data_IF_326967359290
#
_entry.id   IF_326967359290
#
_cell.length_a   1.000
_cell.length_b   1.000
_cell.length_c   1.000
_cell.angle_alpha   90.00
_cell.angle_beta   90.00
_cell.angle_gamma   90.00
#
_symmetry.space_group_name_H-M   'P 1'
#
loop_
_entity.id
_entity.type
_entity.pdbx_description
1 polymer ?
#
# COMPACT_ATOMS: atom_id res chain seq x y z
N UNK A 1 10.19 3.89 4.49
CA UNK A 1 10.91 2.45 4.07
C UNK A 1 9.29 1.49 3.94
N UNK A 2 8.92 0.70 3.00
CA UNK A 2 7.98 0.29 3.07
C UNK A 2 8.07 -0.57 4.59
N UNK A 3 6.93 -1.20 4.94
CA UNK A 3 6.80 -1.93 5.96
C UNK A 3 6.55 -3.43 5.19
N UNK A 4 7.28 -4.16 6.46
CA UNK A 4 7.04 -5.85 6.10
C UNK A 4 5.94 -6.48 6.65
N UNK A 5 4.74 -6.94 5.95
CA UNK A 5 3.71 -7.42 6.92
C UNK A 5 4.08 -9.04 6.69
N UNK A 6 3.21 -9.88 7.90
CA UNK A 6 3.55 -11.31 7.84
C UNK A 6 2.55 -12.01 7.40
N UNK A 7 2.30 -11.43 5.93
CA UNK A 7 1.60 -12.39 4.46
C UNK A 7 2.81 -13.25 4.70
N UNK A 8 2.46 -14.34 4.64
CA UNK A 8 3.12 -15.97 4.36
C UNK A 8 3.96 -15.78 2.57
N UNK A 9 4.79 -15.94 2.01
CA UNK A 9 5.56 -16.14 0.76
C UNK A 9 5.34 -15.03 0.18
N UNK A 10 5.22 -13.48 0.88
CA UNK A 10 5.33 -11.83 0.46
C UNK A 10 6.51 -11.95 -0.44
N UNK A 11 7.64 -12.45 -0.26
CA UNK A 11 9.34 -12.29 -0.70
C UNK A 11 9.18 -12.74 -1.92
N UNK A 12 8.17 -14.02 -2.50
CA UNK A 12 8.49 -14.75 -3.43
C UNK A 12 8.64 -13.62 -4.96
N UNK A 13 9.18 -14.54 -6.13
CA UNK A 13 8.83 -13.80 -7.59
C UNK A 13 7.61 -13.70 -7.55
N UNK A 14 7.63 -12.22 -8.72
CA UNK A 14 6.63 -11.36 -9.16
C UNK A 14 5.85 -11.00 -8.11
N UNK A 15 6.32 -10.63 -7.16
CA UNK A 15 5.32 -9.52 -6.09
C UNK A 15 6.04 -9.23 -5.56
N UNK A 16 5.64 -7.25 -5.37
CA UNK A 16 6.26 -6.54 -5.99
C UNK A 16 5.78 -5.46 -4.99
N UNK A 17 6.81 -4.29 -4.18
CA UNK A 17 6.10 -2.98 -3.27
C UNK A 17 5.76 -2.30 -4.52
N UNK A 18 5.35 -0.92 -4.03
CA UNK A 18 4.51 0.26 -4.63
C UNK A 18 5.60 1.07 -5.34
N UNK A 19 6.74 0.97 -4.67
CA UNK A 19 7.86 1.81 -4.95
C UNK A 19 8.72 0.94 -6.41
N UNK A 20 9.08 -0.22 -6.77
CA UNK A 20 9.31 -1.12 -7.21
C UNK A 20 7.99 -0.61 -8.62
N UNK A 21 7.21 -0.84 -8.26
CA UNK A 21 5.74 -0.53 -9.34
C UNK A 21 6.08 1.29 -10.41
N UNK A 22 6.56 1.88 -9.39
CA UNK A 22 6.39 3.17 -9.74
C UNK A 22 7.49 3.50 -9.94
N UNK A 23 8.29 3.14 -9.77
CA UNK A 23 10.23 3.21 -10.10
C UNK A 23 10.55 2.56 -11.75
N UNK A 24 9.57 1.76 -11.81
CA UNK A 24 9.38 0.81 -13.24
C UNK A 24 10.37 -0.18 -13.08
N UNK A 25 11.01 -0.82 -11.86
CA UNK A 25 11.44 -1.82 -11.30
C UNK A 25 10.81 -2.86 -11.43
N UNK A 26 9.07 -3.31 -11.54
CA UNK A 26 8.60 -4.28 -11.54
C UNK A 26 8.27 -4.80 -12.64
N UNK A 27 8.16 -5.72 -13.16
CA UNK A 27 8.09 -6.38 -14.41
C UNK A 27 6.34 -7.09 -14.42
N UNK A 28 5.84 -6.05 -14.51
CA UNK A 28 3.92 -6.94 -13.83
C UNK A 28 2.89 -7.58 -15.62
N UNK A 29 2.87 -8.53 -15.36
CA UNK A 29 1.60 -9.02 -16.52
C UNK A 29 0.63 -8.50 -16.83
N UNK A 30 -0.25 -9.22 -17.57
CA UNK A 30 -1.64 -8.89 -17.51
C UNK A 30 -2.86 -9.14 -16.07
N UNK A 31 -2.43 -9.83 -15.27
CA UNK A 31 -3.40 -9.97 -14.50
C UNK A 31 -2.49 -9.64 -13.15
N UNK A 32 -3.35 -8.28 -12.54
CA UNK A 32 -2.56 -8.00 -11.26
C UNK A 32 -3.39 -8.05 -10.29
N UNK A 33 -2.72 -8.97 -9.27
CA UNK A 33 -3.54 -8.42 -7.93
C UNK A 33 -2.86 -7.49 -7.02
N UNK A 34 -3.50 -6.58 -6.52
CA UNK A 34 -2.97 -5.37 -6.05
C UNK A 34 -3.73 -5.61 -4.29
N UNK A 35 -2.98 -5.70 -3.22
CA UNK A 35 -3.91 -6.01 -1.75
C UNK A 35 -3.18 -4.72 -1.02
N UNK A 36 -4.34 -4.44 -0.68
CA UNK A 36 -4.32 -2.90 -0.07
C UNK A 36 -4.79 -2.70 1.50
N UNK A 37 -3.09 -3.10 2.47
CA UNK A 37 -3.80 -2.66 3.76
C UNK A 37 -3.52 -1.20 4.43
N UNK A 38 -3.69 -0.73 3.15
CA UNK A 38 -2.76 1.04 2.85
C UNK A 38 -4.34 1.87 3.54
N UNK A 39 -5.13 1.63 2.71
CA UNK A 39 -6.25 2.37 2.21
C UNK A 39 -6.43 3.53 1.70
N UNK A 40 -5.17 4.27 1.04
CA UNK A 40 -4.73 5.68 1.03
C UNK A 40 -4.24 5.90 -0.57
N UNK A 41 -4.34 7.06 -0.60
CA UNK A 41 -3.83 7.20 -1.90
C UNK A 41 -2.86 6.90 -2.96
N UNK A 42 -1.71 6.03 -1.85
CA UNK A 42 -1.21 5.10 -3.06
C UNK A 42 -1.33 3.99 -2.91
N UNK A 43 -2.47 2.98 -2.95
CA UNK A 43 -3.15 2.16 -2.94
C UNK A 43 -4.32 2.31 -5.20
N UNK A 44 -4.71 3.54 -4.06
CA UNK A 44 -5.42 3.72 -5.56
C UNK A 44 -4.77 4.21 -7.00
N UNK A 45 -3.79 5.11 -6.44
CA UNK A 45 -2.84 5.93 -7.47
C UNK A 45 -1.92 4.92 -8.73
N UNK A 46 -1.31 3.82 -7.75
CA UNK A 46 -0.90 2.52 -8.29
C UNK A 46 -1.66 1.70 -8.75
N UNK A 47 -3.08 1.50 -8.36
CA UNK A 47 -4.23 0.70 -9.29
C UNK A 47 -4.56 1.16 -10.66
N UNK A 48 -4.73 2.87 -10.59
CA UNK A 48 -4.79 3.71 -11.63
C UNK A 48 -3.64 3.64 -12.56
N UNK A 49 -2.42 3.47 -11.90
CA UNK A 49 -1.39 3.54 -13.26
C UNK A 49 -1.01 2.21 -13.97
N UNK A 50 -1.21 1.04 -13.01
CA UNK A 50 -1.51 -0.33 -13.55
C UNK A 50 -2.20 -0.59 -14.48
N UNK A 51 -3.82 -0.45 -14.51
CA UNK A 51 -5.04 0.39 -14.85
C UNK A 51 -4.49 0.94 -16.92
N UNK A 52 -4.05 1.94 -16.04
CA UNK A 52 -3.50 2.60 -17.47
C UNK A 52 -2.87 2.17 -18.55
N UNK A 53 -1.90 1.39 -17.62
CA UNK A 53 -1.44 0.37 -19.26
C UNK A 53 -1.86 -0.87 -19.80
N UNK A 54 -3.51 -0.90 -19.76
CA UNK A 54 -4.11 -1.93 -20.03
C UNK A 54 -3.85 -3.23 -19.24
N UNK A 55 -3.84 -3.13 -18.12
CA UNK A 55 -4.12 -4.41 -17.34
C UNK A 55 -4.81 -4.52 -16.53
N UNK A 56 -5.15 -5.50 -16.21
CA UNK A 56 -6.42 -6.15 -15.34
C UNK A 56 -6.04 -5.78 -13.92
N UNK A 57 -6.61 -5.12 -12.97
CA UNK A 57 -6.30 -4.72 -11.65
C UNK A 57 -7.32 -5.78 -11.05
N UNK A 58 -7.44 -6.44 -9.84
CA UNK A 58 -8.09 -7.11 -8.97
C UNK A 58 -7.35 -6.03 -7.45
N UNK A 59 -8.46 -5.46 -6.69
CA UNK A 59 -7.91 -4.56 -5.00
C UNK A 59 -8.37 -5.69 -4.37
N UNK A 60 -7.61 -6.33 -3.54
CA UNK A 60 -8.04 -7.09 -2.21
C UNK A 60 -8.15 -6.14 -0.99
N UNK A 61 -8.58 -6.05 0.15
CA UNK A 61 -8.84 -5.43 1.35
C UNK A 61 -9.25 -5.86 2.78
N UNK A 62 -8.97 -5.43 3.52
CA UNK A 62 -9.71 -5.95 5.06
C UNK A 62 -10.63 -5.15 5.03
N UNK A 63 -10.33 -3.81 4.72
CA UNK A 63 -11.27 -2.79 5.02
C UNK A 63 -13.03 -2.58 4.79
N UNK A 64 -13.30 -2.17 4.83
CA UNK A 64 -15.18 -2.60 4.65
C UNK A 64 -15.27 -1.94 3.16
N UNK A 65 -14.65 -1.27 2.46
CA UNK A 65 -14.28 -0.75 0.86
C UNK A 65 -12.76 -0.10 0.89
N UNK A 66 -12.65 -0.23 -0.41
CA UNK A 66 -11.82 0.28 -1.32
C UNK A 66 -11.76 1.47 -0.80
N UNK A 67 -10.20 1.96 -0.64
CA UNK A 67 -10.04 3.55 -0.18
C UNK A 67 -10.87 4.25 0.98
N UNK A 68 -10.84 3.32 1.85
CA UNK A 68 -11.48 3.33 3.07
C UNK A 68 -10.94 4.70 3.56
N UNK A 69 -9.39 5.31 3.62
CA UNK A 69 -9.00 6.23 4.50
C UNK A 69 -9.42 7.44 3.46
N UNK A 70 -9.63 7.58 2.15
CA UNK A 70 -9.89 8.60 1.47
C UNK A 70 -11.19 9.43 1.67
N UNK A 71 -11.97 9.26 2.71
CA UNK A 71 -13.24 9.65 3.17
C UNK A 71 -13.14 11.17 3.64
N UNK A 72 -11.99 11.47 4.38
CA UNK A 72 -11.79 12.51 5.41
C UNK A 72 -11.19 13.52 4.38
N UNK A 73 -10.96 13.41 3.38
CA UNK A 73 -9.93 14.15 2.09
C UNK A 73 -11.56 14.54 0.81
N UNK A 74 -12.22 14.00 1.19
CA UNK A 74 -13.49 13.77 0.06
C UNK A 74 -12.75 13.11 -1.42
N UNK A 75 -11.65 12.41 -1.79
CA UNK A 75 -11.57 12.00 -2.31
C UNK A 75 -12.21 10.53 -2.81
N UNK A 76 -12.51 10.16 -1.93
CA UNK A 76 -12.91 8.90 -1.91
C UNK A 76 -14.05 8.33 -3.06
N UNK A 77 -15.32 9.10 -3.69
CA UNK A 77 -15.76 9.15 -4.57
C UNK A 77 -15.20 8.77 -5.82
N UNK A 78 -14.56 10.29 -6.08
CA UNK A 78 -13.40 10.32 -7.56
C UNK A 78 -12.87 9.36 -7.37
N UNK A 79 -12.34 9.05 -6.70
CA UNK A 79 -10.95 7.59 -6.92
C UNK A 79 -11.32 6.52 -7.63
N UNK A 80 -12.71 5.87 -6.50
CA UNK A 80 -13.32 4.65 -7.09
C UNK A 80 -14.12 4.89 -8.23
N UNK A 81 -14.84 5.81 -9.03
CA UNK A 81 -14.89 6.46 -9.92
C UNK A 81 -13.87 5.90 -10.85
N UNK A 82 -13.08 6.74 -11.10
CA UNK A 82 -11.81 6.45 -11.62
C UNK A 82 -11.26 4.95 -12.13
N UNK A 83 -11.01 4.33 -11.23
CA UNK A 83 -10.94 3.08 -10.86
C UNK A 83 -11.89 2.18 -11.92
N UNK A 84 -12.90 2.43 -11.04
CA UNK A 84 -14.63 1.34 -12.08
C UNK A 84 -14.61 1.43 -13.61
N UNK A 85 -14.16 2.90 -13.89
CA UNK A 85 -14.09 2.89 -15.15
C UNK A 85 -13.05 2.39 -15.78
N UNK A 86 -12.03 2.08 -15.54
CA UNK A 86 -10.94 1.89 -15.65
C UNK A 86 -10.92 0.11 -15.84
N UNK A 87 -11.73 -0.43 -15.24
CA UNK A 87 -12.64 -1.88 -15.21
C UNK A 87 -11.68 -2.65 -13.65
N UNK A 88 -11.10 -1.65 -13.14
CA UNK A 88 -10.48 -2.11 -11.67
C UNK A 88 -11.42 -2.98 -10.72
N UNK A 89 -11.25 -4.30 -10.15
CA UNK A 89 -12.13 -5.27 -9.50
C UNK A 89 -11.94 -4.76 -7.62
N UNK A 90 -12.99 -4.83 -7.07
CA UNK A 90 -12.51 -4.67 -5.94
C UNK A 90 -13.35 -5.98 -5.09
N UNK A 91 -12.58 -6.31 -3.56
CA UNK A 91 -12.99 -7.54 -2.99
C UNK A 91 -12.69 -6.89 -1.88
N UNK A 92 -13.16 -6.65 -1.01
CA UNK A 92 -13.33 -5.89 0.25
C UNK A 92 -13.89 -7.00 1.10
N UNK A 93 -12.96 -6.12 2.56
CA UNK A 93 -13.47 -7.33 3.81
C UNK A 93 -12.60 -8.47 3.97
N UNK A 94 -11.28 -8.68 3.11
CA UNK A 94 -10.77 -9.79 3.15
C UNK A 94 -9.12 -9.59 3.72
N UNK A 95 -8.75 -10.39 4.30
CA UNK A 95 -7.79 -10.12 5.15
C UNK A 95 -6.83 -11.55 5.03
N UNK A 96 -6.13 -11.01 3.92
CA UNK A 96 -4.74 -11.87 3.27
C UNK A 96 -3.39 -12.33 4.14
N UNK A 97 -4.02 -13.79 4.21
CA UNK A 97 -2.51 -14.15 5.23
C UNK A 97 -1.62 -14.58 4.57
N UNK A 98 -1.74 -15.43 3.14
CA UNK A 98 -0.71 -16.03 2.27
C UNK A 98 -0.77 -15.83 0.85
N UNK A 99 0.38 -15.76 0.30
CA UNK A 99 0.60 -15.44 -1.24
C UNK A 99 1.24 -16.64 -1.77
N UNK A 100 0.95 -17.23 -3.03
CA UNK A 100 1.92 -18.16 -3.22
C UNK A 100 2.11 -18.61 -4.84
N UNK A 101 1.95 -19.92 -5.10
CA UNK A 101 1.80 -19.74 -6.63
C UNK A 101 3.63 -19.28 -7.43
N UNK A 102 3.66 -20.08 -8.49
CA UNK A 102 4.87 -19.83 -9.09
C UNK A 102 4.49 -18.44 -9.69
N UNK A 103 5.52 -17.42 -10.45
CA UNK A 103 5.83 -16.51 -11.51
C UNK A 103 4.46 -16.93 -12.73
N UNK A 104 3.59 -15.79 -13.03
CA UNK A 104 2.72 -15.84 -14.21
C UNK A 104 1.38 -17.31 -13.26
N UNK A 105 1.62 -17.13 -12.20
CA UNK A 105 0.09 -18.09 -11.59
C UNK A 105 0.19 -17.90 -10.03
N UNK A 106 0.41 -16.83 -9.59
CA UNK A 106 0.14 -16.11 -8.03
C UNK A 106 -1.11 -16.67 -7.71
N UNK A 107 -0.83 -17.25 -6.70
CA UNK A 107 -2.46 -17.22 -5.68
C UNK A 107 -2.25 -16.26 -4.38
N UNK A 108 -3.83 -15.77 -4.31
CA UNK A 108 -4.01 -15.20 -2.77
C UNK A 108 -4.98 -16.13 -1.76
N UNK A 109 -4.67 -16.35 -0.76
CA UNK A 109 -5.70 -16.98 0.54
C UNK A 109 -5.48 -15.38 1.58
N UNK A 110 -6.67 -15.50 1.96
CA UNK A 110 -7.17 -14.63 3.11
C UNK A 110 -9.19 -14.97 3.64
N UNK A 111 -9.12 -14.51 4.30
CA UNK A 111 -10.36 -15.15 4.62
C UNK A 111 -11.36 -13.69 5.06
N UNK A 112 -12.92 -13.94 4.88
CA UNK A 112 -13.70 -12.46 4.91
C UNK A 112 -13.33 -12.18 7.13
N UNK A 113 -13.34 -10.86 7.07
CA UNK A 113 -13.14 -10.38 8.44
C UNK A 113 -14.02 -10.63 9.32
N UNK A 114 -15.75 -10.90 8.69
CA UNK A 114 -16.63 -11.01 9.64
C UNK A 114 -17.59 -12.43 9.70
N UNK A 115 -17.10 -13.60 8.69
CA UNK A 115 -17.73 -14.56 8.58
C UNK A 115 -16.79 -15.54 8.81
N UNK A 116 -15.29 -14.90 8.84
CA UNK A 116 -13.93 -16.26 8.81
C UNK A 116 -14.28 -17.29 7.97
N UNK A 117 -14.92 -16.87 6.97
CA UNK A 117 -14.67 -18.23 5.58
C UNK A 117 -13.52 -17.48 4.71
N UNK A 118 -12.62 -18.84 4.67
CA UNK A 118 -11.89 -18.23 3.84
C UNK A 118 -11.93 -18.62 2.05
N UNK A 119 -11.28 -18.23 1.30
CA UNK A 119 -11.30 -17.88 -0.12
C UNK A 119 -9.69 -18.01 -0.75
N UNK A 120 -9.64 -18.64 -1.91
CA UNK A 120 -8.77 -18.63 -2.97
C UNK A 120 -9.04 -17.58 -3.69
N UNK A 121 -7.97 -16.72 -4.45
CA UNK A 121 -8.39 -15.83 -5.76
C UNK A 121 -6.86 -16.43 -6.66
N UNK A 122 -6.99 -16.17 -7.62
CA UNK A 122 -6.37 -16.22 -8.80
C UNK A 122 -6.77 -16.60 -9.67
N UNK A 123 -5.47 -17.63 -10.78
CA UNK A 123 -4.14 -17.17 -10.84
C UNK A 123 -3.85 -15.34 -11.14
N UNK A 124 -2.60 -15.28 -11.04
CA UNK A 124 -2.98 -13.79 -11.32
C UNK A 124 -1.03 -14.11 -11.71
N UNK A 125 -0.74 -13.17 -12.70
CA UNK A 125 0.54 -12.89 -13.24
C UNK A 125 1.97 -12.33 -12.22
N UNK A 126 1.09 -11.27 -11.34
CA UNK A 126 1.57 -10.47 -10.26
C UNK A 126 0.65 -10.31 -8.89
N UNK A 127 1.69 -10.26 -8.13
CA UNK A 127 1.26 -9.18 -6.95
C UNK A 127 1.83 -7.77 -6.49
N UNK A 128 1.46 -7.09 -6.29
CA UNK A 128 1.42 -5.74 -5.80
C UNK A 128 0.51 -5.49 -3.83
N UNK A 129 2.21 -4.97 -3.00
CA UNK A 129 1.85 -5.50 -2.00
C UNK A 129 1.64 -3.56 -1.59
N UNK A 130 0.49 -3.02 -1.13
CA UNK A 130 0.63 -2.21 -0.49
C UNK A 130 0.64 -1.90 1.05
N UNK A 131 1.68 -2.09 1.86
CA UNK A 131 1.36 -2.22 3.33
C UNK A 131 1.73 -1.21 4.17
N UNK A 132 1.63 -0.03 3.67
CA UNK A 132 2.18 1.35 4.22
C UNK A 132 3.55 1.05 4.80
N UNK A 133 4.05 2.12 4.94
CA UNK A 133 5.53 2.57 5.90
C UNK A 133 5.90 1.88 7.10
N UNK A 134 7.12 2.33 7.54
CA UNK A 134 7.66 2.14 8.61
C UNK A 134 8.35 3.31 8.52
N UNK A 135 8.78 3.75 10.02
CA UNK A 135 9.72 4.89 10.50
C UNK A 135 11.20 4.26 10.00
N UNK A 136 12.22 5.35 9.35
CA UNK A 136 13.17 5.59 8.97
C UNK A 136 13.90 6.35 9.80
N UNK A 137 14.63 6.25 11.08
CA UNK A 137 15.13 7.15 11.98
C UNK A 137 16.25 7.08 12.49
N UNK A 138 17.43 6.29 11.86
CA UNK A 138 18.22 5.55 11.73
C UNK A 138 19.65 6.62 11.83
N UNK A 139 19.75 7.63 11.40
CA UNK A 139 20.29 8.54 11.03
C UNK A 139 20.07 9.74 12.41
N UNK A 140 18.49 9.63 12.45
CA UNK A 140 18.55 10.21 14.17
C UNK A 140 19.10 9.70 15.55
N UNK A 141 18.78 8.52 15.38
CA UNK A 141 19.08 7.57 16.53
C UNK A 141 20.75 7.48 16.58
N UNK A 142 21.55 7.58 15.40
CA UNK A 142 22.79 7.62 15.79
C UNK A 142 23.58 9.11 15.94
N UNK A 143 22.87 9.78 15.97
CA UNK A 143 22.90 11.58 16.23
C UNK A 143 23.21 11.72 17.95
N UNK A 144 21.85 11.23 18.07
CA UNK A 144 21.28 11.52 19.56
C UNK A 144 22.01 11.51 20.30
N UNK A 145 22.17 12.32 20.88
CA UNK A 145 22.99 12.41 22.38
C UNK A 145 24.59 13.20 21.60
N UNK A 146 24.35 13.43 20.49
CA UNK A 146 25.99 13.68 20.21
C UNK A 146 25.99 15.20 19.33
N UNK A 147 24.60 16.08 19.67
CA UNK A 147 24.40 17.09 19.16
C UNK A 147 23.05 17.70 20.17
N UNK A 148 24.01 19.19 20.44
CA UNK A 148 22.89 20.23 21.61
C UNK A 148 21.44 20.66 21.00
N UNK A 149 21.60 20.31 19.80
CA UNK A 149 20.18 20.31 19.46
C UNK A 149 19.58 19.50 18.21
N UNK A 150 19.02 18.71 18.36
CA UNK A 150 18.35 17.30 17.66
C UNK A 150 16.98 17.35 17.06
N UNK A 151 16.17 17.42 16.12
CA UNK A 151 14.45 17.16 15.92
C UNK A 151 14.64 16.60 15.48
N UNK A 152 13.15 15.63 15.22
CA UNK A 152 12.57 14.72 14.42
C UNK A 152 11.21 14.95 14.39
N UNK A 153 11.03 15.12 13.06
CA UNK A 153 9.75 15.45 12.27
C UNK A 153 9.42 14.75 11.00
N UNK A 154 8.02 14.51 10.67
CA UNK A 154 7.37 13.97 9.31
C UNK A 154 7.40 12.73 9.53
N UNK A 155 7.87 11.92 8.12
CA UNK A 155 7.74 10.33 8.21
C UNK A 155 8.89 9.34 9.71
N UNK A 156 10.08 10.28 9.35
CA UNK A 156 11.10 9.61 10.07
C UNK A 156 10.50 9.70 12.47
N UNK A 157 9.40 10.69 12.30
CA UNK A 157 8.30 10.32 13.21
C UNK A 157 7.49 9.35 13.11
N UNK A 158 7.04 9.01 12.22
CA UNK A 158 5.76 8.19 12.18
C UNK A 158 5.39 8.60 10.74
N UNK A 159 5.27 7.69 9.59
CA UNK A 159 4.59 7.89 8.55
C UNK A 159 3.20 7.65 8.68
N UNK A 160 2.98 9.59 7.87
CA UNK A 160 1.31 9.85 8.11
C UNK A 160 1.30 10.32 6.66
N UNK A 161 0.32 10.85 6.49
CA UNK A 161 0.06 11.89 5.47
C UNK A 161 0.74 13.30 5.39
N UNK A 162 0.84 14.06 4.37
CA UNK A 162 1.94 15.00 3.84
C UNK A 162 1.84 16.65 4.71
N UNK A 163 0.01 16.50 5.00
CA UNK A 163 0.06 17.94 5.52
C UNK A 163 -0.29 17.90 6.89
N UNK A 164 0.22 16.51 8.00
CA UNK A 164 1.25 16.38 9.32
C UNK A 164 2.80 16.62 9.00
N UNK A 165 3.14 15.79 8.06
CA UNK A 165 4.33 16.40 7.76
C UNK A 165 5.04 18.13 7.34
N UNK A 166 4.22 18.67 7.21
CA UNK A 166 3.91 20.32 6.96
C UNK A 166 3.86 21.07 7.80
N UNK A 167 2.95 20.55 9.20
CA UNK A 167 2.57 20.97 9.74
C UNK A 167 3.68 20.81 11.03
N UNK A 168 4.33 20.08 11.37
CA UNK A 168 5.41 19.39 12.45
C UNK A 168 6.55 20.60 11.91
N UNK A 169 7.03 20.52 10.58
CA UNK A 169 8.04 21.56 10.03
C UNK A 169 7.60 23.11 10.24
N UNK A 170 5.91 23.06 10.34
CA UNK A 170 5.50 24.60 10.83
C UNK A 170 5.91 24.89 12.41
N UNK A 171 5.41 24.13 12.80
CA UNK A 171 5.47 24.24 14.46
C UNK A 171 6.77 24.08 15.22
N UNK A 172 7.95 23.20 14.76
CA UNK A 172 9.41 23.40 14.91
C UNK A 172 9.61 24.45 14.75
N UNK A 173 9.80 24.99 13.36
CA UNK A 173 10.40 26.51 12.49
C UNK A 173 9.71 27.56 13.45
N UNK A 174 8.84 27.52 14.40
CA UNK A 174 8.27 28.46 15.16
C UNK A 174 9.01 28.29 16.62
N UNK A 175 9.45 27.42 16.94
CA UNK A 175 9.74 27.14 18.39
C UNK A 175 11.12 27.15 18.87
N UNK A 176 12.11 27.17 17.52
CA UNK A 176 13.96 27.17 17.17
C UNK A 176 13.78 28.70 16.50
#
# INVERSE_FOLDING_TARGET
VPKKYPVGGADGPAIFNILQVLNGEAELGQNVCLIDYDGHQRATATAEFIANQGKKVDMITSSLFICAELGPTQDLYSARQRLLQKGVTFTPDIAVMEVGGEAGAKTVKGFNVYSNVWFEWGPYDSLVLVMGQQVDDDLYMSLKGKLPELYRIGDCVSPRRVDMAIWEGHKLGREI
#
